data_IF_079206475850
#
_entry.id   IF_079206475850
#
_cell.length_a   1.000
_cell.length_b   1.000
_cell.length_c   1.000
_cell.angle_alpha   90.00
_cell.angle_beta   90.00
_cell.angle_gamma   90.00
#
_symmetry.space_group_name_H-M   'P 1'
#
loop_
_entity.id
_entity.type
_entity.pdbx_description
1 polymer ?
#
# COMPACT_ATOMS: atom_id res chain seq x y z
N UNK A 1 52.63 43.04 -13.91
CA UNK A 1 51.82 41.87 -13.02
C UNK A 1 50.40 41.53 -12.89
N UNK A 2 49.78 41.02 -14.30
CA UNK A 2 48.59 41.17 -14.11
C UNK A 2 47.94 39.76 -13.18
N UNK A 3 47.03 40.58 -12.22
CA UNK A 3 46.35 39.27 -11.19
C UNK A 3 45.21 38.52 -12.02
N UNK A 4 45.03 37.62 -12.29
CA UNK A 4 43.43 36.69 -12.67
C UNK A 4 42.87 36.48 -11.81
N UNK A 5 41.45 37.17 -11.29
CA UNK A 5 40.51 36.37 -10.73
C UNK A 5 40.01 35.57 -11.21
N UNK A 6 39.93 34.27 -10.36
CA UNK A 6 38.85 32.88 -11.31
C UNK A 6 37.75 33.43 -10.64
N UNK A 7 36.56 33.22 -11.10
CA UNK A 7 35.49 33.52 -10.39
C UNK A 7 34.39 31.94 -10.82
N UNK A 8 34.64 31.34 -9.81
CA UNK A 8 34.09 30.25 -10.05
C UNK A 8 32.70 30.32 -9.88
N UNK A 9 31.79 29.88 -10.89
CA UNK A 9 30.68 29.64 -10.91
C UNK A 9 30.10 28.34 -10.29
N UNK A 10 29.23 28.59 -9.35
CA UNK A 10 28.56 27.55 -8.56
C UNK A 10 27.25 26.94 -9.28
N UNK A 11 26.83 25.91 -9.90
CA UNK A 11 25.66 26.17 -10.93
C UNK A 11 25.07 25.09 -9.44
N UNK A 12 24.12 26.01 -8.79
CA UNK A 12 23.31 24.99 -7.85
C UNK A 12 22.35 24.52 -8.69
N UNK A 13 22.48 23.38 -8.45
CA UNK A 13 21.48 21.86 -8.65
C UNK A 13 20.21 22.45 -7.88
N UNK A 14 19.21 22.79 -8.42
CA UNK A 14 18.11 22.83 -7.44
C UNK A 14 16.85 21.64 -7.60
N UNK A 15 17.69 20.95 -6.59
CA UNK A 15 16.68 19.41 -6.73
C UNK A 15 14.93 20.14 -7.01
N UNK A 16 14.56 19.42 -8.00
CA UNK A 16 12.88 19.85 -7.62
C UNK A 16 12.16 18.78 -6.95
N UNK A 17 11.48 19.48 -5.86
CA UNK A 17 10.79 18.26 -5.40
C UNK A 17 9.36 17.35 -6.19
N UNK A 18 9.53 16.44 -5.95
CA UNK A 18 8.68 15.33 -6.51
C UNK A 18 7.14 15.93 -6.05
N UNK A 19 6.13 15.76 -6.44
CA UNK A 19 4.54 15.93 -6.16
C UNK A 19 4.07 14.41 -5.95
N UNK A 20 3.01 15.12 -5.10
CA UNK A 20 2.34 13.75 -4.92
C UNK A 20 0.92 13.87 -5.54
N UNK A 21 1.02 12.45 -6.16
CA UNK A 21 -0.36 12.44 -7.82
C UNK A 21 -1.23 11.60 -6.46
N UNK A 22 -2.55 11.98 -7.01
CA UNK A 22 -3.70 11.59 -6.35
C UNK A 22 -4.93 11.22 -7.67
N UNK A 23 -5.41 10.18 -7.92
CA UNK A 23 -6.53 9.89 -8.89
C UNK A 23 -7.81 10.19 -7.90
N UNK A 24 -8.59 11.09 -8.39
CA UNK A 24 -9.54 11.19 -7.73
C UNK A 24 -11.23 10.60 -8.89
N UNK A 25 -10.85 10.41 -10.28
CA UNK A 25 -11.57 10.34 -11.27
C UNK A 25 -10.81 9.59 -12.74
N UNK A 26 -11.76 8.54 -13.33
CA UNK A 26 -11.51 8.25 -14.75
C UNK A 26 -12.01 8.68 -15.64
N UNK A 27 -12.00 8.93 -16.47
CA UNK A 27 -12.87 9.05 -17.66
C UNK A 27 -12.43 7.93 -18.95
N UNK A 28 -13.28 7.98 -19.98
CA UNK A 28 -12.34 7.15 -21.21
C UNK A 28 -11.50 7.15 -21.07
N UNK A 29 -10.92 8.45 -21.38
CA UNK A 29 -9.44 8.87 -22.50
C UNK A 29 -8.96 10.07 -21.00
N UNK A 30 -9.33 10.15 -20.18
CA UNK A 30 -8.97 10.85 -19.30
C UNK A 30 -9.09 10.94 -17.96
N UNK A 31 -8.03 11.28 -16.75
CA UNK A 31 -7.95 11.28 -14.95
C UNK A 31 -8.23 12.72 -14.76
N UNK A 32 -9.20 12.46 -13.60
CA UNK A 32 -8.92 13.90 -12.54
C UNK A 32 -7.85 13.43 -11.16
N UNK A 33 -6.54 13.96 -11.68
CA UNK A 33 -5.72 14.23 -10.73
C UNK A 33 -5.60 15.14 -10.17
N UNK A 34 -5.38 15.25 -8.17
CA UNK A 34 -4.77 16.17 -8.09
C UNK A 34 -3.53 15.89 -7.65
N UNK A 35 -2.53 17.05 -8.00
CA UNK A 35 -0.97 17.17 -7.61
C UNK A 35 -1.05 18.03 -6.64
N UNK A 36 0.17 17.50 -5.33
CA UNK A 36 0.51 18.10 -4.25
C UNK A 36 -1.00 19.19 -3.28
N UNK A 37 -1.83 18.45 -3.65
CA UNK A 37 -2.58 18.70 -2.77
C UNK A 37 -3.59 20.16 -3.42
N UNK A 38 -3.20 20.59 -4.76
CA UNK A 38 -4.17 21.32 -5.50
C UNK A 38 -5.40 20.87 -5.84
N UNK A 39 -6.51 21.76 -6.39
CA UNK A 39 -7.92 21.71 -6.51
C UNK A 39 -7.53 20.39 -8.02
N UNK A 40 -8.37 19.41 -7.78
CA UNK A 40 -8.51 18.40 -8.49
C UNK A 40 -8.38 19.24 -10.00
N UNK A 41 -7.76 18.36 -10.96
CA UNK A 41 -8.07 18.83 -12.53
C UNK A 41 -8.03 17.45 -13.73
N UNK A 42 -8.65 17.80 -14.70
CA UNK A 42 -9.06 16.36 -15.70
C UNK A 42 -7.51 17.16 -16.64
N UNK A 43 -6.58 15.96 -16.83
CA UNK A 43 -5.45 15.50 -17.73
C UNK A 43 -6.12 14.67 -18.55
N UNK A 44 -5.47 14.52 -20.08
CA UNK A 44 -5.82 13.82 -20.76
C UNK A 44 -4.16 12.55 -20.70
N UNK A 45 -4.61 11.58 -21.62
CA UNK A 45 -3.46 10.78 -21.60
C UNK A 45 -2.41 11.61 -22.73
N UNK A 46 -1.28 11.69 -22.60
CA UNK A 46 0.13 12.42 -23.05
C UNK A 46 0.41 13.74 -22.37
N UNK A 47 -0.65 14.39 -21.23
CA UNK A 47 -0.68 15.76 -20.71
C UNK A 47 0.22 15.86 -19.93
N UNK A 48 1.22 16.67 -19.59
CA UNK A 48 1.85 17.01 -18.62
C UNK A 48 1.32 17.52 -16.89
N UNK A 49 1.88 17.20 -15.96
CA UNK A 49 1.30 17.57 -14.67
C UNK A 49 1.88 18.62 -14.39
N UNK A 50 1.59 19.73 -13.61
CA UNK A 50 2.34 20.56 -12.95
C UNK A 50 3.96 20.17 -11.93
N UNK A 51 3.84 19.17 -11.60
CA UNK A 51 5.11 18.59 -11.19
C UNK A 51 6.17 17.92 -12.26
N UNK A 52 5.44 17.72 -13.51
CA UNK A 52 6.91 17.55 -14.37
C UNK A 52 6.57 15.98 -14.80
N UNK A 53 5.63 15.32 -13.99
CA UNK A 53 5.42 14.19 -14.91
C UNK A 53 4.29 14.02 -15.74
N UNK A 54 3.58 12.90 -16.17
CA UNK A 54 3.05 12.98 -17.65
C UNK A 54 2.30 11.40 -17.45
N UNK A 55 0.75 11.93 -17.73
CA UNK A 55 -0.16 10.73 -17.61
C UNK A 55 -0.05 10.05 -18.88
N UNK A 56 0.15 8.96 -19.05
CA UNK A 56 0.89 7.70 -19.81
C UNK A 56 -0.42 7.18 -20.61
N UNK A 57 -1.12 6.54 -19.09
CA UNK A 57 -2.18 5.75 -19.88
C UNK A 57 -3.15 5.75 -18.39
N UNK A 58 -4.72 5.08 -19.14
CA UNK A 58 -5.88 5.35 -18.03
C UNK A 58 -6.33 4.29 -18.23
N UNK A 59 -6.81 3.12 -17.65
CA UNK A 59 -7.78 2.01 -17.55
C UNK A 59 -8.70 1.46 -16.88
N UNK A 60 -9.68 1.26 -17.14
CA UNK A 60 -10.42 1.19 -15.65
C UNK A 60 -10.89 2.11 -14.19
N UNK A 61 -10.18 1.78 -13.17
CA UNK A 61 -9.80 2.80 -12.10
C UNK A 61 -8.73 2.79 -11.91
N UNK A 62 -7.73 3.21 -12.84
CA UNK A 62 -6.38 3.20 -12.37
C UNK A 62 -6.00 3.87 -13.85
N UNK A 63 -4.60 5.08 -13.15
CA UNK A 63 -3.97 5.79 -13.83
C UNK A 63 -2.42 5.38 -14.38
N UNK A 64 -1.54 5.56 -15.24
CA UNK A 64 0.07 5.27 -15.50
C UNK A 64 0.37 7.03 -15.47
N UNK A 65 1.42 7.30 -14.54
CA UNK A 65 1.84 8.44 -14.85
C UNK A 65 3.68 8.23 -14.81
N UNK A 66 4.37 8.90 -15.59
CA UNK A 66 5.38 8.74 -15.60
C UNK A 66 6.22 10.14 -16.08
N UNK A 67 7.31 10.15 -14.65
CA UNK A 67 8.48 11.19 -14.27
C UNK A 67 9.45 10.52 -14.43
N UNK A 68 10.13 11.63 -14.61
CA UNK A 68 11.67 11.08 -14.51
C UNK A 68 12.31 9.66 -15.36
N UNK A 69 11.04 9.49 -16.34
CA UNK A 69 11.71 7.66 -17.03
C UNK A 69 10.90 6.90 -16.46
N UNK A 70 10.70 7.09 -15.04
CA UNK A 70 9.97 5.72 -14.12
C UNK A 70 8.70 5.92 -14.32
N UNK A 71 7.47 4.70 -14.45
CA UNK A 71 6.44 4.61 -14.81
C UNK A 71 5.52 4.23 -13.49
N UNK A 72 4.17 4.80 -13.07
CA UNK A 72 3.42 4.24 -12.04
C UNK A 72 2.19 4.68 -11.92
N UNK A 73 1.73 3.42 -11.33
CA UNK A 73 0.10 3.20 -11.52
C UNK A 73 -0.13 3.78 -10.39
N UNK A 74 -1.34 4.95 -10.26
CA UNK A 74 -2.07 4.99 -9.28
C UNK A 74 -3.98 4.72 -9.55
N UNK A 75 -4.57 4.11 -8.13
CA UNK A 75 -5.91 3.63 -8.27
C UNK A 75 -6.26 4.74 -7.95
N UNK A 76 -7.61 4.65 -8.59
CA UNK A 76 -8.71 5.58 -7.60
C UNK A 76 -8.56 5.53 -6.36
N UNK A 77 -8.65 6.35 -5.48
CA UNK A 77 -8.97 6.64 -4.30
C UNK A 77 -7.46 6.02 -4.12
N UNK A 78 -6.20 5.79 -4.58
CA UNK A 78 -4.92 5.91 -3.67
C UNK A 78 -3.85 6.80 -4.07
N UNK A 79 -3.31 7.47 -3.79
CA UNK A 79 -2.14 8.03 -3.53
C UNK A 79 -0.68 7.23 -4.38
N UNK A 80 -0.05 7.66 -5.49
CA UNK A 80 0.95 7.16 -5.91
C UNK A 80 2.04 8.29 -5.34
N UNK A 81 2.41 8.31 -3.76
CA UNK A 81 3.49 9.21 -3.78
C UNK A 81 4.55 8.14 -4.25
N UNK A 82 5.48 8.69 -5.26
CA UNK A 82 6.18 7.37 -5.65
C UNK A 82 7.92 8.43 -5.44
N UNK A 83 8.37 7.27 -4.62
CA UNK A 83 9.96 7.51 -4.30
C UNK A 83 10.16 6.70 -5.58
N UNK A 84 11.45 7.14 -6.21
CA UNK A 84 12.34 6.69 -7.56
C UNK A 84 12.39 5.25 -7.04
N UNK A 85 13.37 4.66 -8.07
CA UNK A 85 14.35 3.55 -7.61
C UNK A 85 15.26 3.27 -6.81
N UNK A 86 14.79 2.98 -5.66
CA UNK A 86 15.14 3.02 -4.15
C UNK A 86 14.42 3.16 -3.30
N UNK A 87 13.10 3.79 -3.06
CA UNK A 87 12.37 4.07 -1.78
C UNK A 87 11.75 2.87 -1.79
N UNK A 88 11.04 2.64 -0.53
CA UNK A 88 10.74 1.72 0.15
C UNK A 88 9.11 1.57 -0.60
N UNK A 89 8.68 0.66 -0.87
CA UNK A 89 7.28 0.18 -1.28
C UNK A 89 6.15 0.51 -0.69
N UNK A 90 5.00 1.61 -0.38
CA UNK A 90 4.01 2.20 0.02
C UNK A 90 2.93 1.08 -0.23
N UNK A 91 2.02 1.26 0.99
CA UNK A 91 0.48 1.26 0.89
C UNK A 91 -0.33 2.42 1.89
N UNK A 92 -1.35 3.35 0.58
CA UNK A 92 -1.76 4.24 1.76
C UNK A 92 -3.37 3.90 1.54
N UNK A 93 -3.82 3.61 2.75
CA UNK A 93 -5.16 3.68 3.23
C UNK A 93 -6.02 4.68 3.26
N UNK A 94 -7.36 4.59 2.75
CA UNK A 94 -8.43 5.81 3.59
C UNK A 94 -9.44 4.83 4.23
N UNK A 95 -9.87 4.90 5.67
CA UNK A 95 -11.10 4.67 6.32
C UNK A 95 -12.48 4.07 5.37
N UNK A 96 -13.05 3.27 5.84
CA UNK A 96 -14.05 3.22 5.31
C UNK A 96 -15.04 4.40 6.83
N UNK A 97 -16.81 3.99 6.28
CA UNK A 97 -17.46 4.59 6.86
C UNK A 97 -17.70 4.15 8.44
N UNK A 98 -16.89 3.23 8.87
CA UNK A 98 -16.96 2.98 10.02
C UNK A 98 -15.50 3.52 10.65
N UNK A 99 -14.54 3.61 9.81
CA UNK A 99 -13.12 3.93 10.33
C UNK A 99 -12.66 2.84 10.37
N UNK A 100 -12.54 1.45 9.58
CA UNK A 100 -11.60 0.74 9.86
C UNK A 100 -10.99 1.04 8.45
N UNK A 101 -9.61 0.36 8.48
CA UNK A 101 -8.57 0.22 7.08
C UNK A 101 -8.72 -0.87 6.70
N UNK A 102 -9.30 -1.33 5.52
CA UNK A 102 -9.53 -2.31 4.83
C UNK A 102 -8.51 -2.57 3.43
N UNK A 103 -8.47 -3.20 3.27
CA UNK A 103 -6.93 -3.74 1.97
C UNK A 103 -7.38 -4.89 1.45
N UNK A 104 -7.34 -4.85 0.11
CA UNK A 104 -7.08 -5.80 -0.67
C UNK A 104 -6.23 -6.83 -1.06
N UNK A 105 -5.72 -7.71 -1.41
CA UNK A 105 -4.63 -8.68 -1.61
C UNK A 105 -5.03 -9.89 -2.10
N UNK A 106 -3.71 -10.95 -1.94
CA UNK A 106 -3.57 -12.22 -2.06
C UNK A 106 -2.75 -12.85 -0.75
N UNK A 107 -3.56 -13.67 -0.71
CA UNK A 107 -2.61 -14.83 0.36
C UNK A 107 -2.66 -16.27 -0.72
N UNK A 108 -1.01 -16.60 -0.67
CA UNK A 108 -0.63 -18.18 -1.30
C UNK A 108 -1.81 -18.10 -3.01
N UNK A 109 -1.58 -16.81 -3.15
CA UNK A 109 -2.63 -16.32 -4.87
C UNK A 109 -3.84 -16.45 -4.97
N UNK A 110 -4.52 -16.43 -3.71
CA UNK A 110 -6.16 -16.11 -3.29
C UNK A 110 -6.32 -15.08 -3.39
N UNK A 111 -7.33 -14.27 -3.60
CA UNK A 111 -7.96 -12.80 -3.54
C UNK A 111 -8.19 -12.81 -1.91
N UNK A 112 -8.07 -11.96 -1.50
CA UNK A 112 -8.19 -12.00 0.26
C UNK A 112 -8.87 -10.14 0.49
N UNK A 113 -9.58 -10.21 1.39
CA UNK A 113 -10.16 -8.58 2.01
C UNK A 113 -10.21 -9.12 3.27
N UNK A 114 -8.98 -8.06 4.11
CA UNK A 114 -8.48 -7.90 5.13
C UNK A 114 -8.06 -6.23 5.64
N UNK A 115 -8.66 -6.42 7.07
CA UNK A 115 -8.64 -5.61 8.05
C UNK A 115 -7.92 -4.99 8.54
N UNK A 116 -6.84 -3.87 8.79
CA UNK A 116 -5.79 -3.74 9.67
C UNK A 116 -6.04 -3.79 11.33
N UNK A 117 -5.69 -4.64 11.68
CA UNK A 117 -5.53 -4.65 13.03
C UNK A 117 -4.44 -4.84 13.71
N UNK A 118 -4.14 -3.22 14.51
CA UNK A 118 -2.83 -3.48 15.53
C UNK A 118 -3.00 -4.19 17.09
N UNK A 119 -4.25 -4.54 17.29
CA UNK A 119 -4.80 -5.20 18.64
C UNK A 119 -4.48 -6.34 18.39
N UNK A 120 -4.40 -7.14 16.70
CA UNK A 120 -3.57 -8.28 16.49
C UNK A 120 -2.58 -8.80 16.34
N UNK A 121 -1.99 -9.66 17.31
CA UNK A 121 -0.60 -10.13 17.55
C UNK A 121 0.42 -10.71 15.88
N UNK A 122 -0.76 -11.49 15.48
CA UNK A 122 -0.73 -12.72 14.33
C UNK A 122 -1.48 -11.63 13.06
N UNK A 123 -1.41 -12.45 11.72
CA UNK A 123 -2.49 -12.43 10.93
C UNK A 123 -3.39 -13.76 11.17
N UNK A 124 -4.60 -13.18 11.48
CA UNK A 124 -5.37 -13.89 11.66
C UNK A 124 -6.13 -14.26 10.79
N UNK A 125 -6.76 -15.56 10.45
CA UNK A 125 -7.98 -15.97 9.04
C UNK A 125 -8.96 -16.77 9.90
N UNK A 126 -9.82 -16.74 9.32
CA UNK A 126 -10.93 -17.35 9.23
C UNK A 126 -10.67 -19.09 9.01
N UNK A 127 -11.18 -20.06 9.34
CA UNK A 127 -10.95 -21.58 8.67
C UNK A 127 -11.59 -21.59 7.27
N UNK A 128 -12.43 -20.72 7.31
CA UNK A 128 -12.88 -20.57 5.65
C UNK A 128 -12.03 -20.26 4.98
N UNK A 129 -11.79 -19.33 4.82
CA UNK A 129 -10.25 -18.28 4.03
C UNK A 129 -9.49 -19.37 4.13
N UNK A 130 -8.83 -20.37 5.39
CA UNK A 130 -7.44 -20.34 5.23
C UNK A 130 -7.80 -21.93 4.50
N UNK A 131 -8.90 -22.69 4.69
CA UNK A 131 -9.08 -23.76 3.60
C UNK A 131 -9.41 -23.14 2.10
N UNK A 132 -10.27 -21.84 1.53
CA UNK A 132 -9.98 -21.73 0.25
C UNK A 132 -8.66 -21.24 -0.36
N UNK A 133 -7.78 -20.56 0.83
CA UNK A 133 -6.36 -20.87 0.34
C UNK A 133 -5.07 -21.90 0.31
N UNK A 134 -5.55 -22.99 0.53
CA UNK A 134 -5.46 -24.04 0.07
C UNK A 134 -4.02 -24.28 1.35
N UNK A 135 -4.59 -23.91 2.72
CA UNK A 135 -3.76 -23.73 4.18
C UNK A 135 -4.53 -24.94 4.65
N UNK A 136 -3.52 -26.12 5.48
CA UNK A 136 -3.89 -27.10 5.64
C UNK A 136 -3.59 -26.87 7.18
N UNK A 137 -4.67 -25.92 7.86
CA UNK A 137 -4.02 -25.46 8.90
C UNK A 137 -4.18 -26.20 10.41
N UNK A 138 -5.05 -27.81 10.41
CA UNK A 138 -5.03 -29.03 11.22
C UNK A 138 -3.40 -29.18 11.75
N UNK A 139 -2.94 -29.12 10.29
CA UNK A 139 -1.21 -29.22 10.39
C UNK A 139 -0.25 -28.66 11.33
N UNK A 140 -0.89 -27.30 11.58
CA UNK A 140 -0.36 -26.10 12.20
C UNK A 140 -0.19 -27.10 13.73
N UNK A 141 0.34 -25.69 14.70
CA UNK A 141 0.93 -26.41 16.00
C UNK A 141 -0.56 -25.82 17.14
N UNK A 142 -1.61 -26.14 17.55
CA UNK A 142 -2.33 -25.52 18.17
C UNK A 142 -2.13 -24.64 19.40
N UNK A 143 -2.72 -23.30 19.50
CA UNK A 143 -2.07 -22.69 20.91
C UNK A 143 -3.80 -22.03 21.45
N UNK A 144 -3.74 -21.83 22.79
CA UNK A 144 -4.43 -20.33 23.11
C UNK A 144 -4.34 -19.39 22.90
N UNK A 145 -5.75 -18.43 21.84
CA UNK A 145 -5.24 -17.48 22.05
C UNK A 145 -6.49 -16.39 22.78
N UNK A 146 -5.73 -15.29 23.21
CA UNK A 146 -7.19 -14.35 23.72
C UNK A 146 -7.09 -13.64 22.72
N UNK A 147 -8.87 -13.35 22.80
CA UNK A 147 -9.73 -11.89 22.40
C UNK A 147 -10.36 -11.85 22.55
N UNK A 148 -11.59 -10.72 22.00
CA UNK A 148 -12.01 -9.47 22.76
C UNK A 148 -13.31 -10.97 23.34
N UNK A 149 -13.82 -11.68 22.35
CA UNK A 149 -14.80 -13.15 23.01
C UNK A 149 -14.40 -13.91 23.93
N UNK A 150 -12.95 -13.19 25.03
CA UNK A 150 -12.47 -14.61 25.58
C UNK A 150 -11.44 -15.66 24.89
N UNK A 151 -10.62 -16.53 25.43
CA UNK A 151 -9.69 -17.25 24.65
C UNK A 151 -10.16 -18.36 24.04
N UNK A 152 -9.04 -18.73 23.24
CA UNK A 152 -9.48 -19.67 22.21
C UNK A 152 -9.00 -20.61 21.61
N UNK A 153 -8.78 -21.23 21.46
CA UNK A 153 -8.35 -22.25 20.41
C UNK A 153 -8.07 -21.33 18.67
N UNK A 154 -6.60 -21.80 18.26
CA UNK A 154 -6.20 -21.57 17.15
C UNK A 154 -5.14 -22.28 16.50
N UNK A 155 -4.79 -22.27 15.75
CA UNK A 155 -3.46 -23.01 14.83
C UNK A 155 -2.88 -21.82 14.43
N UNK A 156 -1.16 -22.16 14.64
CA UNK A 156 -0.34 -21.36 14.28
C UNK A 156 -0.02 -21.91 13.40
N UNK A 157 0.31 -20.70 11.76
CA UNK A 157 0.59 -21.30 10.62
C UNK A 157 1.45 -20.55 10.37
N UNK A 158 2.72 -20.35 8.77
CA UNK A 158 3.17 -19.90 7.96
C UNK A 158 2.16 -19.94 6.90
N UNK A 159 2.17 -18.23 6.48
CA UNK A 159 1.51 -17.94 5.15
C UNK A 159 2.83 -18.07 4.25
N UNK A 160 2.69 -19.04 2.72
CA UNK A 160 3.54 -18.80 2.13
C UNK A 160 3.86 -17.59 1.33
N UNK A 161 3.05 -16.82 1.20
CA UNK A 161 3.11 -15.48 0.40
C UNK A 161 1.85 -14.80 1.03
N UNK A 162 1.96 -12.97 1.35
CA UNK A 162 0.89 -12.16 1.30
C UNK A 162 1.41 -11.45 0.41
N UNK A 163 0.52 -10.88 -0.32
CA UNK A 163 0.64 -9.92 -1.40
C UNK A 163 -0.44 -8.62 -1.25
N UNK A 164 -0.14 -7.55 -1.49
CA UNK A 164 -0.69 -6.39 -1.63
C UNK A 164 0.01 -5.41 -2.33
N UNK A 165 -0.64 -4.77 -3.26
CA UNK A 165 -0.74 -4.49 -5.14
C UNK A 165 1.31 -4.85 -5.06
N UNK A 166 2.20 -3.98 -4.87
CA UNK A 166 3.28 -4.37 -5.48
C UNK A 166 4.31 -5.12 -4.66
N UNK A 167 3.55 -4.85 -3.09
CA UNK A 167 4.61 -5.45 -1.76
C UNK A 167 4.18 -7.03 -1.56
N UNK A 168 5.34 -7.75 -1.78
CA UNK A 168 5.16 -9.41 -1.58
C UNK A 168 5.90 -9.46 0.00
N UNK A 169 4.94 -10.20 0.59
CA UNK A 169 6.11 -10.70 1.95
C UNK A 169 5.86 -12.17 2.07
N UNK A 170 6.96 -12.82 2.54
CA UNK A 170 6.79 -14.47 2.44
C UNK A 170 6.93 -15.13 3.80
N UNK A 171 6.43 -15.65 3.66
CA UNK A 171 6.91 -16.69 5.12
C UNK A 171 6.15 -15.67 6.68
N UNK A 172 4.73 -15.05 6.56
CA UNK A 172 4.50 -14.54 7.79
C UNK A 172 3.47 -15.41 8.52
N UNK A 173 4.00 -15.00 9.74
CA UNK A 173 3.20 -15.86 10.76
C UNK A 173 1.76 -15.48 10.75
N UNK A 174 1.09 -16.71 10.51
CA UNK A 174 -0.67 -17.13 11.32
C UNK A 174 -1.39 -17.71 12.30
N UNK A 175 -2.73 -17.17 12.63
CA UNK A 175 -3.06 -18.08 13.21
C UNK A 175 -4.46 -18.42 12.56
N UNK A 176 -5.20 -19.69 12.41
CA UNK A 176 -6.69 -19.67 12.10
C UNK A 176 -7.27 -20.00 13.38
N UNK A 177 -8.38 -19.58 13.08
CA UNK A 177 -9.77 -19.24 13.71
C UNK A 177 -10.14 -20.50 13.70
N UNK A 178 -11.00 -21.34 14.12
CA UNK A 178 -11.95 -22.01 13.56
C UNK A 178 -13.50 -21.51 13.97
N UNK A 179 -13.44 -20.68 14.86
CA UNK A 179 -15.31 -19.54 14.85
C UNK A 179 -15.01 -18.44 15.24
N UNK A 180 -15.88 -17.24 15.47
CA UNK A 180 -15.98 -16.36 16.00
C UNK A 180 -15.29 -14.94 14.94
N UNK A 181 -14.32 -15.68 14.14
CA UNK A 181 -13.53 -14.34 13.16
C UNK A 181 -14.46 -14.30 11.68
N UNK A 182 -14.44 -13.23 12.10
CA UNK A 182 -15.64 -12.24 10.61
C UNK A 182 -14.72 -12.55 9.34
N UNK A 183 -13.51 -11.98 9.05
CA UNK A 183 -12.40 -11.67 8.21
C UNK A 183 -11.48 -11.79 8.60
N UNK A 184 -10.32 -11.84 7.91
CA UNK A 184 -9.16 -11.96 7.67
C UNK A 184 -8.04 -10.61 8.61
N UNK A 185 -7.73 -10.85 9.42
CA UNK A 185 -7.21 -9.40 10.41
C UNK A 185 -5.37 -9.50 9.93
N UNK A 186 -4.84 -8.66 9.64
CA UNK A 186 -3.51 -8.13 9.36
C UNK A 186 -2.99 -7.80 10.81
N UNK A 187 -2.40 -8.37 11.55
CA UNK A 187 -1.62 -8.07 12.79
C UNK A 187 0.00 -7.78 12.92
N UNK A 188 0.31 -7.44 13.71
CA UNK A 188 1.76 -7.10 13.76
C UNK A 188 2.64 -8.02 13.04
N UNK A 189 2.33 -9.43 13.19
CA UNK A 189 3.37 -10.09 12.38
C UNK A 189 3.26 -9.64 11.10
N UNK A 190 2.68 -8.80 9.94
CA UNK A 190 2.14 -8.24 9.04
C UNK A 190 2.80 -6.60 8.95
N UNK A 191 2.43 -5.83 10.10
CA UNK A 191 2.37 -4.67 10.41
C UNK A 191 3.94 -4.29 11.28
N UNK A 192 4.51 -4.82 11.86
CA UNK A 192 6.13 -4.72 12.10
C UNK A 192 6.64 -5.14 10.42
N UNK A 193 6.49 -5.19 9.30
CA UNK A 193 7.07 -4.87 8.34
C UNK A 193 7.22 -3.59 7.92
N UNK A 194 6.56 -2.74 8.24
CA UNK A 194 6.27 -1.46 8.29
C UNK A 194 6.52 -0.44 8.92
N UNK A 195 7.09 0.93 8.49
CA UNK A 195 6.90 1.89 9.41
C UNK A 195 5.22 2.48 8.64
N UNK A 196 4.23 2.39 10.06
CA UNK A 196 2.98 2.98 10.07
C UNK A 196 3.02 4.68 10.45
N UNK A 197 2.50 5.27 9.18
CA UNK A 197 2.30 6.84 9.67
C UNK A 197 0.65 6.71 9.44
N UNK A 198 0.05 8.41 10.49
CA UNK A 198 -1.60 8.13 10.02
C UNK A 198 -1.31 9.74 9.96
N UNK A 199 -1.65 10.39 9.37
CA UNK A 199 -1.92 12.12 8.75
C UNK A 199 -3.68 11.79 8.42
N UNK A 200 -4.28 12.58 9.50
CA UNK A 200 -5.65 12.87 9.29
C UNK A 200 -6.47 11.52 9.58
N UNK A 201 -7.28 11.04 8.42
CA UNK A 201 -7.84 10.23 8.32
C UNK A 201 -7.00 9.09 7.56
N UNK A 202 -5.87 9.30 6.75
CA UNK A 202 -5.64 8.26 6.34
C UNK A 202 -4.05 7.39 6.98
N UNK A 203 -4.03 5.99 6.39
CA UNK A 203 -3.14 5.61 6.92
C UNK A 203 -1.90 5.08 6.08
N UNK A 204 -0.19 5.20 5.91
CA UNK A 204 0.31 5.17 5.26
C UNK A 204 1.32 4.32 5.90
N UNK A 205 1.66 3.11 5.15
CA UNK A 205 2.29 1.60 5.40
C UNK A 205 3.62 2.08 4.83
N UNK A 206 4.63 2.09 5.19
CA UNK A 206 6.04 1.87 4.10
C UNK A 206 7.01 1.02 4.47
N UNK A 207 7.21 0.22 3.49
CA UNK A 207 7.88 -1.27 3.68
C UNK A 207 9.13 -0.94 4.45
N UNK A 208 9.74 -1.33 5.28
CA UNK A 208 11.48 -1.57 5.94
C UNK A 208 12.45 -1.96 4.92
#
# INVERSE_FOLDING_TARGET
MRLRVFLSCLLGATAAQAGDVSLLGVFANKAMLAVDGAPPKVYAVGALLPDGAKLVAVAGNQAVIEENGQRYTIVLGANAARGGAGAPARITLAPDAMGHYLVNGEINGQAARMLIDTGASLVALPAAEARRMGIDYRKGKPMLSSTAGGVVLVYRVRLDKLRIGEIELLGLEAVVHESGLPLILLGNSFLNRFEMRRDGEQMTLVRR
#
